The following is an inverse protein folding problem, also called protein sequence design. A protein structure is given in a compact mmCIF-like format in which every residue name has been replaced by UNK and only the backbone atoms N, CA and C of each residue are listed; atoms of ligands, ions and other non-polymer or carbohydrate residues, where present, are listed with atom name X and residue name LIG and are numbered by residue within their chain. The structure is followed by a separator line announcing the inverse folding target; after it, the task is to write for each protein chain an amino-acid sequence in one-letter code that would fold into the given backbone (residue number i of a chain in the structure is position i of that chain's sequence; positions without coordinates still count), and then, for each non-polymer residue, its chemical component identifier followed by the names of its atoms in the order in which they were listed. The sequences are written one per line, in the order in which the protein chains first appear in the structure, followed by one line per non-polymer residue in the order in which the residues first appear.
data_IF_469788290034
#
_entry.id   IF_469788290034
#
_cell.length_a   1.000
_cell.length_b   1.000
_cell.length_c   1.000
_cell.angle_alpha   90.00
_cell.angle_beta   90.00
_cell.angle_gamma   90.00
#
_symmetry.space_group_name_H-M   'P 1'
#
loop_
_entity.id
_entity.type
_entity.pdbx_description
1 polymer ?
#
# COMPACT_ATOMS: atom_id res chain seq x y z
N UNK A 1 -6.36 12.99 -5.22
CA UNK A 1 -7.33 11.58 -4.74
C UNK A 1 -6.87 11.41 -3.44
N UNK A 2 -8.35 11.49 -2.84
CA UNK A 2 -8.45 11.08 -1.16
C UNK A 2 -8.04 9.20 -1.33
N UNK A 3 -6.99 9.43 -0.48
CA UNK A 3 -6.33 8.25 -0.07
C UNK A 3 -6.88 7.20 0.95
N UNK A 4 -7.49 5.86 1.36
CA UNK A 4 -8.28 5.08 2.40
C UNK A 4 -6.67 5.52 2.90
N UNK A 5 -7.03 5.24 4.64
CA UNK A 5 -6.27 4.59 6.18
C UNK A 5 -6.06 3.92 5.46
N UNK A 6 -4.13 3.31 5.77
CA UNK A 6 -3.47 2.21 5.82
C UNK A 6 -3.49 1.45 7.05
N UNK A 7 -3.87 -0.07 7.23
CA UNK A 7 -4.23 -0.82 7.89
C UNK A 7 -2.64 -0.96 9.10
N UNK A 8 -1.64 -0.48 8.55
CA UNK A 8 -0.84 -0.47 9.78
C UNK A 8 0.67 0.13 8.57
N UNK A 9 1.32 0.84 9.60
CA UNK A 9 2.85 1.52 8.91
C UNK A 9 4.04 0.22 8.43
N UNK A 10 3.40 -0.69 9.27
CA UNK A 10 4.20 -2.14 9.57
C UNK A 10 3.63 -2.94 7.58
N UNK A 11 2.30 -3.11 7.67
CA UNK A 11 2.34 -3.74 6.72
C UNK A 11 2.03 -2.97 4.88
N UNK A 12 1.80 -1.52 5.17
CA UNK A 12 2.42 -0.72 4.08
C UNK A 12 4.65 -1.32 3.49
N UNK A 13 4.86 -1.15 4.79
CA UNK A 13 6.36 -1.19 4.41
C UNK A 13 7.24 -2.90 4.07
N UNK A 14 5.79 -3.85 4.82
CA UNK A 14 6.08 -4.84 4.19
C UNK A 14 5.65 -5.64 2.92
N UNK A 15 4.27 -4.97 2.27
CA UNK A 15 4.27 -5.46 1.37
C UNK A 15 5.21 -4.49 0.03
N UNK A 16 5.40 -3.27 0.37
CA UNK A 16 5.91 -2.66 -0.46
C UNK A 16 7.12 -3.74 -0.73
N UNK A 17 8.11 -4.04 0.05
CA UNK A 17 9.71 -4.84 0.22
C UNK A 17 9.52 -6.51 -0.19
N UNK A 18 7.65 -7.05 0.27
CA UNK A 18 7.51 -8.34 0.04
C UNK A 18 7.22 -8.48 -1.87
N UNK A 19 6.60 -7.26 -2.55
CA UNK A 19 5.62 -7.82 -3.65
C UNK A 19 6.17 -6.84 -4.53
N UNK A 20 6.53 -7.29 -5.74
CA UNK A 20 6.92 -6.24 -7.05
C UNK A 20 5.85 -5.63 -7.98
N UNK A 21 4.57 -6.39 -7.49
CA UNK A 21 3.21 -5.86 -8.09
C UNK A 21 2.06 -5.85 -7.49
N UNK A 22 0.96 -5.36 -7.32
CA UNK A 22 0.12 -5.44 -6.07
C UNK A 22 -1.15 -6.07 -6.87
N UNK A 23 -2.06 -6.84 -6.36
CA UNK A 23 -3.50 -7.47 -6.50
C UNK A 23 -4.42 -6.78 -5.79
N UNK A 24 -5.44 -7.17 -6.30
CA UNK A 24 -6.61 -6.83 -5.44
C UNK A 24 -6.89 -7.26 -3.74
N UNK A 25 -6.16 -8.30 -3.47
CA UNK A 25 -5.99 -8.74 -2.52
C UNK A 25 -4.76 -8.11 -1.50
N UNK A 26 -3.99 -7.94 -2.03
CA UNK A 26 -2.58 -6.89 -0.82
C UNK A 26 -3.42 -5.66 -0.94
N UNK A 27 -4.24 -4.84 -2.14
CA UNK A 27 -5.06 -3.86 -1.47
C UNK A 27 -5.78 -3.92 -0.52
N UNK A 28 -6.74 -4.82 -0.38
CA UNK A 28 -7.24 -5.41 0.60
C UNK A 28 -6.69 -5.44 2.36
N UNK A 29 -5.32 -6.39 1.73
CA UNK A 29 -4.41 -6.22 3.16
C UNK A 29 -4.23 -4.82 3.70
N UNK A 30 -3.90 -3.95 2.86
CA UNK A 30 -2.93 -2.37 2.95
C UNK A 30 -4.43 -1.56 3.48
N UNK A 31 -5.45 -1.56 3.06
CA UNK A 31 -6.73 -0.58 2.91
C UNK A 31 -8.04 -2.04 3.26
N UNK A 32 -7.77 -1.80 4.57
CA UNK A 32 -9.41 -3.03 4.53
C UNK A 32 -10.51 -2.30 4.67
N UNK A 33 -10.41 -1.16 5.51
CA UNK A 33 -12.06 -0.56 5.54
C UNK A 33 -12.05 0.20 3.93
N UNK A 34 -11.39 0.13 3.15
CA UNK A 34 -12.02 -0.14 1.48
C UNK A 34 -12.68 -0.53 0.84
N UNK A 35 -13.93 0.41 -0.19
CA UNK A 35 -14.82 -0.78 -0.65
C UNK A 35 -14.46 -1.10 -1.72
N UNK A 36 -14.99 -2.16 -2.48
CA UNK A 36 -14.59 -2.88 -3.64
C UNK A 36 -14.86 -1.58 -4.83
N UNK A 37 -15.45 -0.50 -4.76
CA UNK A 37 -15.22 0.65 -5.40
C UNK A 37 -14.26 1.48 -5.56
N UNK A 38 -13.94 2.10 -4.01
CA UNK A 38 -12.75 2.49 -3.98
C UNK A 38 -11.19 1.75 -4.83
N UNK A 39 -11.27 0.13 -4.05
CA UNK A 39 -10.13 -0.39 -4.20
C UNK A 39 -9.81 -0.67 -6.12
N UNK A 40 -10.84 -0.80 -6.45
CA UNK A 40 -10.79 -0.81 -8.36
C UNK A 40 -10.05 0.67 -8.10
N UNK A 41 -11.06 1.60 -7.95
CA UNK A 41 -10.04 3.31 -8.10
C UNK A 41 -8.65 3.60 -7.75
N UNK A 42 -8.21 3.02 -6.88
CA UNK A 42 -6.98 3.06 -6.33
C UNK A 42 -6.03 2.06 -7.49
N UNK A 43 -6.54 0.81 -7.34
CA UNK A 43 -5.66 0.10 -8.82
C UNK A 43 -6.03 1.23 -10.28
N UNK A 44 -6.83 1.45 -10.67
CA UNK A 44 -7.18 2.61 -11.53
C UNK A 44 -6.03 3.62 -11.69
N UNK A 45 -5.94 4.48 -10.65
CA UNK A 45 -4.87 5.49 -10.51
C UNK A 45 -3.96 5.08 -10.36
N UNK A 46 -3.15 4.39 -10.17
CA UNK A 46 -2.13 3.63 -10.30
C UNK A 46 -1.33 3.26 -11.73
N UNK A 47 -2.61 2.25 -12.63
CA UNK A 47 -2.20 2.06 -13.95
C UNK A 47 -2.23 3.36 -14.42
N UNK A 48 -2.81 4.18 -13.86
CA UNK A 48 -2.75 5.61 -15.03
C UNK A 48 -1.39 6.48 -14.96
N UNK A 49 -0.95 6.44 -13.52
CA UNK A 49 0.22 6.78 -13.04
C UNK A 49 1.31 6.08 -13.83
N UNK A 50 1.61 4.55 -14.18
CA UNK A 50 2.36 3.68 -14.42
C UNK A 50 2.67 4.51 -16.07
N UNK A 51 0.95 4.04 -16.95
CA UNK A 51 1.33 4.97 -18.43
C UNK A 51 1.57 5.89 -17.84
N UNK A 52 1.63 7.40 -17.33
CA UNK A 52 1.51 8.47 -17.89
C UNK A 52 3.52 8.48 -17.55
N UNK A 53 3.45 7.38 -16.67
CA UNK A 53 5.78 7.35 -16.35
C UNK A 53 5.95 6.79 -17.66
N UNK A 54 5.34 6.14 -18.75
CA UNK A 54 6.23 5.72 -19.91
C UNK A 54 6.37 4.35 -19.70
N UNK A 55 5.90 3.56 -18.49
CA UNK A 55 5.96 2.45 -17.92
C UNK A 55 4.95 1.57 -18.67
N UNK A 56 5.54 0.18 -18.87
CA UNK A 56 4.11 -0.56 -19.35
C UNK A 56 3.78 -1.84 -18.00
N UNK A 57 2.78 -2.25 -18.17
CA UNK A 57 1.83 -2.86 -17.03
C UNK A 57 2.13 -4.15 -17.23
N UNK A 58 2.82 -4.71 -16.01
CA UNK A 58 3.07 -6.23 -15.80
C UNK A 58 2.05 -7.29 -16.43
N UNK A 59 0.31 -6.92 -16.00
CA UNK A 59 -0.34 -7.87 -16.34
C UNK A 59 -1.70 -6.26 -16.02
N UNK A 60 -2.84 -7.55 -16.55
CA UNK A 60 -4.17 -6.18 -16.49
C UNK A 60 -5.06 -6.42 -15.20
N UNK A 61 -4.13 -7.47 -14.07
CA UNK A 61 -5.09 -7.31 -12.78
C UNK A 61 -3.96 -6.99 -11.66
N UNK A 62 -2.63 -6.56 -12.43
CA UNK A 62 -1.87 -5.93 -11.55
C UNK A 62 -1.41 -4.34 -11.05
N UNK A 63 -0.57 -3.85 -10.42
CA UNK A 63 -0.13 -2.67 -10.21
C UNK A 63 1.40 -2.84 -9.98
N UNK A 64 2.44 -1.95 -10.28
CA UNK A 64 3.82 -2.02 -10.53
C UNK A 64 3.40 -1.53 -8.68
N UNK A 65 4.30 -2.00 -7.27
CA UNK A 65 4.22 -1.54 -6.19
C UNK A 65 4.60 -0.07 -6.05
N UNK A 66 5.90 -0.19 -6.61
CA UNK A 66 6.74 1.19 -6.49
C UNK A 66 5.69 2.67 -7.19
N UNK A 67 4.78 2.49 -8.26
CA UNK A 67 4.20 3.31 -9.32
C UNK A 67 2.65 3.50 -8.05
N UNK A 68 2.16 2.74 -7.60
CA UNK A 68 0.97 2.58 -6.94
C UNK A 68 1.12 3.65 -5.60
N UNK A 69 2.46 3.23 -4.93
CA UNK A 69 2.98 4.25 -4.13
C UNK A 69 2.62 5.41 -3.99
N UNK A 70 3.61 6.01 -4.83
CA UNK A 70 3.89 6.64 -5.84
C UNK A 70 2.42 7.89 -5.90
N UNK A 71 1.45 7.21 -6.32
CA UNK A 71 0.29 7.56 -7.23
C UNK A 71 -0.91 7.71 -6.24
N UNK A 72 -0.55 6.83 -4.80
CA UNK A 72 -1.71 7.19 -3.25
C UNK A 72 -0.49 8.45 -2.91
N UNK A 73 0.24 8.93 -3.18
CA UNK A 73 0.99 9.33 -2.06
C UNK A 73 1.70 8.79 -1.09
N UNK A 74 1.88 7.41 -0.82
CA UNK A 74 2.48 6.93 0.28
C UNK A 74 4.48 6.72 0.19
N UNK A 75 4.88 7.86 0.87
CA UNK A 75 6.33 7.83 0.58
C UNK A 75 6.77 6.66 1.76
N UNK A 76 7.43 6.00 1.10
CA UNK A 76 7.52 4.49 1.59
C UNK A 76 8.92 5.21 2.58
N UNK A 77 9.81 6.16 2.37
CA UNK A 77 10.90 6.33 3.38
C UNK A 77 10.85 6.84 4.42
N UNK A 78 9.46 7.59 4.53
CA UNK A 78 7.92 8.38 5.43
C UNK A 78 7.64 7.05 5.93
N UNK A 79 7.69 6.50 5.71
CA UNK A 79 6.97 5.29 5.93
C UNK A 79 7.76 4.12 7.28
N UNK A 80 9.11 3.91 6.57
CA UNK A 80 10.27 2.97 6.88
C UNK A 80 11.06 3.78 8.82
N UNK A 81 10.80 5.06 8.33
CA UNK A 81 11.61 6.33 9.94
C UNK A 81 10.12 6.33 11.21
N UNK A 82 8.85 5.65 10.23
CA UNK A 82 7.67 5.64 11.31
C UNK A 82 7.78 4.33 11.94
N UNK A 83 8.25 2.98 11.00
CA UNK A 83 8.01 1.97 11.26
C UNK A 83 8.86 1.69 12.06
N UNK A 84 10.73 1.82 12.58
CA UNK A 84 11.66 1.73 12.78
C UNK A 84 11.60 2.59 14.13
N UNK A 85 11.11 3.69 14.25
CA UNK A 85 10.39 4.79 15.09
C UNK A 85 9.57 3.57 16.70
N UNK A 86 8.79 3.16 15.65
CA UNK A 86 7.48 2.35 16.65
C UNK A 86 8.10 0.97 16.55
N UNK A 87 8.98 0.24 16.32
CA UNK A 87 9.51 -0.67 16.95
C UNK A 87 10.95 0.04 17.55
N UNK A 88 11.38 0.92 17.85
CA UNK A 88 12.25 1.31 19.42
C UNK A 88 11.52 1.56 19.96
N UNK A 89 10.13 1.91 19.86
CA UNK A 89 9.47 2.31 21.45
C UNK A 89 8.22 1.01 22.17
N UNK A 90 8.97 -0.09 20.89
CA UNK A 90 8.06 -0.98 21.55
C UNK A 90 6.14 -1.13 21.09
N UNK A 91 6.17 0.11 20.39
CA UNK A 91 4.66 0.08 20.31
C UNK A 91 4.46 -0.62 18.06
N UNK A 92 5.18 -1.29 18.02
CA UNK A 92 5.04 -1.81 17.29
C UNK A 92 4.51 -3.17 17.13
N UNK A 93 2.73 -3.44 16.63
CA UNK A 93 1.70 -4.13 16.46
C UNK A 93 0.73 -4.30 18.33
N UNK A 94 0.02 -3.76 18.54
CA UNK A 94 -0.97 -4.43 19.64
C UNK A 94 -1.57 -5.51 19.01
N UNK A 95 -0.86 -6.81 19.23
CA UNK A 95 -1.98 -8.06 19.81
C UNK A 95 -3.12 -7.62 20.80
N UNK A 96 -3.66 -6.90 20.45
CA UNK A 96 -4.93 -6.73 21.63
C UNK A 96 -5.61 -8.48 21.58
N UNK A 97 -5.21 -9.15 22.69
CA UNK A 97 -5.40 -10.68 23.37
C UNK A 97 -6.73 -10.04 23.34
N UNK A 98 -7.93 -10.53 22.89
CA UNK A 98 -8.94 -10.58 23.22
C UNK A 98 -9.26 -11.78 23.70
N UNK A 99 -9.56 -11.97 25.08
CA UNK A 99 -10.24 -13.42 25.65
C UNK A 99 -10.78 -14.04 25.99
#
# INVERSE_FOLDING_TARGET
MNTPRIASVEVAVELYYSTFALYTADLRKLFPDASATTLSRLKRVAREYTISNGLMLIDSLSVPTDDAYKAWGLDIGKLEAKFKKLKNLGLGTAKEGTA
#
